data_IF_403093595654
#
_entry.id   IF_403093595654
#
_cell.length_a   1.000
_cell.length_b   1.000
_cell.length_c   1.000
_cell.angle_alpha   90.00
_cell.angle_beta   90.00
_cell.angle_gamma   90.00
#
_symmetry.space_group_name_H-M   'P 1'
#
loop_
_entity.id
_entity.type
_entity.pdbx_description
1 polymer ?
#
# COMPACT_ATOMS: atom_id res chain seq x y z
N UNK A 1 -43.17 -20.70 -16.54
CA UNK A 1 -42.12 -20.06 -15.80
C UNK A 1 -42.07 -18.73 -15.08
N UNK A 2 -41.39 -18.82 -14.40
CA UNK A 2 -40.62 -18.61 -13.21
C UNK A 2 -39.82 -19.22 -12.83
N UNK A 3 -38.31 -19.75 -12.37
CA UNK A 3 -37.64 -19.73 -11.05
C UNK A 3 -38.11 -19.98 -10.20
N UNK A 4 -37.58 -21.20 -9.20
CA UNK A 4 -37.27 -22.06 -7.88
C UNK A 4 -36.35 -21.20 -6.96
N UNK A 5 -36.81 -20.52 -6.17
CA UNK A 5 -36.19 -20.51 -4.80
C UNK A 5 -35.16 -21.41 -4.54
N UNK A 6 -33.95 -21.31 -3.79
CA UNK A 6 -32.97 -22.13 -3.23
C UNK A 6 -34.19 -22.79 -1.82
N UNK A 7 -33.85 -23.78 -1.39
CA UNK A 7 -34.13 -24.18 -0.18
C UNK A 7 -32.68 -24.59 0.80
N UNK A 8 -33.32 -24.13 1.93
CA UNK A 8 -32.17 -24.24 3.08
C UNK A 8 -31.55 -25.88 3.49
N UNK A 9 -30.15 -26.32 3.34
CA UNK A 9 -29.69 -27.32 3.13
C UNK A 9 -30.29 -28.06 4.47
N UNK A 10 -30.73 -29.83 4.63
CA UNK A 10 -31.16 -30.61 5.51
C UNK A 10 -30.35 -30.90 6.70
N UNK A 11 -30.71 -30.95 7.94
CA UNK A 11 -29.78 -31.36 9.16
C UNK A 11 -29.80 -32.52 9.08
N UNK A 12 -28.33 -33.40 8.78
CA UNK A 12 -27.86 -34.50 9.22
C UNK A 12 -26.74 -34.67 9.48
N UNK A 13 -25.97 -34.64 10.44
CA UNK A 13 -24.45 -34.54 11.55
C UNK A 13 -23.74 -35.76 10.37
N UNK A 14 -24.17 -36.78 10.19
CA UNK A 14 -23.20 -37.97 9.60
C UNK A 14 -22.78 -37.72 8.39
N UNK A 15 -23.27 -36.47 7.04
CA UNK A 15 -22.53 -36.42 6.19
C UNK A 15 -21.74 -35.27 5.87
N UNK A 16 -21.45 -34.56 7.07
CA UNK A 16 -20.79 -33.67 7.33
C UNK A 16 -19.45 -33.55 6.73
N UNK A 17 -18.66 -35.00 7.29
CA UNK A 17 -17.58 -34.92 6.74
C UNK A 17 -16.85 -34.97 5.47
N UNK A 18 -17.58 -35.69 4.64
CA UNK A 18 -17.27 -35.80 3.25
C UNK A 18 -17.90 -34.24 2.65
N UNK A 19 -19.12 -34.34 3.10
CA UNK A 19 -19.98 -32.91 2.37
C UNK A 19 -18.75 -31.32 2.84
N UNK A 20 -17.97 -31.56 4.00
CA UNK A 20 -17.28 -30.85 4.28
C UNK A 20 -15.48 -30.44 3.61
N UNK A 21 -15.18 -31.83 3.11
CA UNK A 21 -14.22 -32.34 1.99
C UNK A 21 -14.59 -31.81 0.80
N UNK A 22 -15.38 -32.24 0.48
CA UNK A 22 -16.19 -31.60 -0.90
C UNK A 22 -16.68 -30.14 -0.83
N UNK A 23 -16.70 -29.59 0.10
CA UNK A 23 -17.48 -27.96 -0.17
C UNK A 23 -15.69 -27.85 0.38
N UNK A 24 -14.83 -28.26 0.86
CA UNK A 24 -13.42 -27.28 1.07
C UNK A 24 -12.25 -27.77 -0.55
N UNK A 25 -13.19 -29.11 -0.81
CA UNK A 25 -12.11 -28.86 -2.07
C UNK A 25 -12.97 -28.33 -3.33
N UNK A 26 -14.08 -28.06 -2.94
CA UNK A 26 -14.79 -27.02 -4.20
C UNK A 26 -14.67 -25.33 -3.67
N UNK A 27 -14.36 -24.75 -2.30
CA UNK A 27 -13.99 -24.28 -1.81
C UNK A 27 -11.98 -23.57 -2.08
N UNK A 28 -11.52 -24.71 -1.97
CA UNK A 28 -9.76 -24.94 -2.54
C UNK A 28 -10.54 -24.46 -4.34
N UNK A 29 -11.40 -24.50 -5.31
CA UNK A 29 -11.41 -24.33 -6.58
C UNK A 29 -12.41 -22.46 -7.20
N UNK A 30 -12.52 -22.16 -5.61
CA UNK A 30 -13.19 -21.40 -6.36
C UNK A 30 -12.52 -20.06 -5.34
N UNK A 31 -12.05 -18.75 -6.12
CA UNK A 31 -11.82 -18.18 -6.81
C UNK A 31 -9.87 -18.57 -6.67
N UNK A 32 -8.81 -18.70 -7.51
CA UNK A 32 -7.07 -18.40 -7.23
C UNK A 32 -6.91 -17.16 -7.51
N UNK A 33 -7.55 -16.33 -6.53
CA UNK A 33 -7.95 -14.86 -6.98
C UNK A 33 -6.43 -14.35 -6.44
N UNK A 34 -5.44 -14.61 -7.33
CA UNK A 34 -4.71 -13.86 -7.83
C UNK A 34 -5.67 -12.30 -8.26
N UNK A 35 -5.57 -11.39 -7.63
CA UNK A 35 -6.94 -10.35 -8.58
C UNK A 35 -5.05 -9.83 -9.44
N UNK A 36 -5.35 -9.92 -11.09
CA UNK A 36 -4.06 -10.14 -11.45
C UNK A 36 -3.52 -8.46 -11.96
N UNK A 37 -2.91 -8.66 -10.89
CA UNK A 37 -1.86 -7.10 -10.79
C UNK A 37 -0.77 -7.88 -11.83
N UNK A 38 -0.18 -6.72 -12.74
CA UNK A 38 0.93 -7.46 -14.05
C UNK A 38 1.79 -7.10 -12.80
N UNK A 39 2.73 -8.24 -12.96
CA UNK A 39 4.02 -7.75 -13.14
C UNK A 39 4.73 -6.77 -13.68
N UNK A 40 5.15 -6.04 -12.57
CA UNK A 40 5.30 -4.41 -13.56
C UNK A 40 7.20 -4.61 -13.56
N UNK A 41 7.60 -4.77 -14.94
CA UNK A 41 8.81 -4.84 -14.78
C UNK A 41 9.33 -3.57 -15.54
N UNK A 42 10.34 -2.63 -14.57
CA UNK A 42 11.12 -1.62 -14.71
C UNK A 42 12.24 -2.09 -14.78
N UNK A 43 13.07 -2.35 -16.09
CA UNK A 43 14.23 -2.53 -16.68
C UNK A 43 15.32 -1.84 -16.43
N UNK A 44 16.56 -1.75 -15.98
CA UNK A 44 17.50 -0.51 -15.36
C UNK A 44 17.80 -0.10 -17.31
N UNK A 45 17.43 1.30 -17.10
CA UNK A 45 17.91 1.84 -18.42
C UNK A 45 18.09 1.39 -19.77
N UNK A 46 16.90 1.72 -20.51
CA UNK A 46 16.60 1.17 -21.87
C UNK A 46 15.94 1.97 -22.88
N UNK A 47 16.65 2.91 -22.79
CA UNK A 47 16.02 3.79 -24.19
C UNK A 47 17.21 4.81 -24.73
N UNK A 48 17.57 4.62 -26.13
CA UNK A 48 18.18 5.96 -27.22
C UNK A 48 15.98 6.01 -28.30
N UNK A 49 16.52 7.68 -28.09
CA UNK A 49 15.32 7.83 -28.34
C UNK A 49 15.20 7.48 -30.08
N UNK A 50 14.58 6.46 -30.25
CA UNK A 50 13.91 6.33 -31.78
C UNK A 50 12.57 6.06 -31.82
N UNK A 51 11.79 7.12 -32.92
CA UNK A 51 10.20 6.82 -33.03
C UNK A 51 9.74 5.32 -32.61
N UNK A 52 8.70 5.71 -32.02
CA UNK A 52 7.45 5.23 -32.29
C UNK A 52 7.27 3.74 -32.93
N UNK A 53 7.75 2.85 -32.69
CA UNK A 53 7.58 1.67 -32.82
C UNK A 53 8.93 1.03 -31.52
N UNK A 54 7.85 0.23 -30.76
CA UNK A 54 8.40 -0.54 -29.64
C UNK A 54 9.05 -2.06 -30.29
N UNK A 55 10.44 -2.03 -30.26
CA UNK A 55 11.46 -2.95 -30.65
C UNK A 55 11.82 -3.72 -29.32
N UNK A 56 11.53 -5.04 -28.84
CA UNK A 56 12.18 -5.84 -27.88
C UNK A 56 13.29 -6.11 -28.23
N UNK A 57 14.41 -5.31 -27.83
CA UNK A 57 15.70 -5.41 -27.87
C UNK A 57 15.76 -6.88 -27.40
N UNK A 58 17.47 -7.33 -27.45
CA UNK A 58 18.03 -8.49 -27.03
C UNK A 58 18.10 -8.10 -25.14
N UNK A 59 19.12 -7.38 -24.87
CA UNK A 59 19.08 -6.35 -23.14
C UNK A 59 17.54 -6.53 -22.89
N UNK A 60 16.82 -6.05 -22.87
CA UNK A 60 15.28 -5.87 -22.55
C UNK A 60 14.51 -7.34 -22.86
N UNK A 61 14.78 -8.11 -23.83
CA UNK A 61 14.60 -9.45 -23.48
C UNK A 61 15.02 -10.16 -22.19
N UNK A 62 16.40 -10.22 -22.32
CA UNK A 62 16.96 -10.68 -21.19
C UNK A 62 16.91 -10.23 -20.02
N UNK A 63 16.65 -9.02 -19.66
CA UNK A 63 16.02 -7.85 -18.21
C UNK A 63 14.80 -8.72 -18.22
N UNK A 64 13.46 -9.16 -19.08
CA UNK A 64 12.62 -9.53 -18.78
C UNK A 64 12.41 -11.01 -18.52
N UNK A 65 13.20 -11.95 -18.89
CA UNK A 65 13.90 -13.29 -18.60
C UNK A 65 14.19 -13.37 -17.11
N UNK A 66 15.07 -12.61 -16.68
CA UNK A 66 15.61 -12.50 -15.81
C UNK A 66 14.33 -12.40 -14.26
N UNK A 67 14.02 -11.22 -14.83
CA UNK A 67 12.74 -10.91 -13.45
C UNK A 67 11.80 -12.31 -13.70
N UNK A 68 11.15 -12.87 -14.67
CA UNK A 68 10.19 -14.09 -14.96
C UNK A 68 11.26 -15.13 -13.98
N UNK A 69 12.40 -14.75 -14.03
CA UNK A 69 12.80 -16.31 -13.31
C UNK A 69 13.14 -16.24 -12.24
N UNK A 70 13.63 -14.82 -11.54
CA UNK A 70 13.13 -14.55 -9.94
C UNK A 70 11.90 -14.43 -9.29
N UNK A 71 10.88 -14.12 -10.31
CA UNK A 71 9.70 -13.91 -9.55
C UNK A 71 9.23 -15.26 -9.72
N UNK A 72 9.62 -16.59 -10.30
CA UNK A 72 9.68 -17.93 -10.44
C UNK A 72 10.38 -18.42 -9.17
N UNK A 73 11.03 -18.03 -8.88
CA UNK A 73 11.80 -18.39 -7.54
C UNK A 73 11.41 -18.15 -6.15
N UNK A 74 10.95 -16.75 -6.42
CA UNK A 74 10.06 -16.29 -5.06
C UNK A 74 8.30 -17.00 -4.75
N UNK A 75 8.07 -17.90 -6.29
CA UNK A 75 7.18 -17.79 -5.80
C UNK A 75 6.59 -19.92 -5.32
N UNK A 76 8.62 -20.43 -5.59
CA UNK A 76 8.55 -21.31 -4.73
C UNK A 76 8.89 -21.38 -3.24
N UNK A 77 9.77 -20.34 -3.32
CA UNK A 77 10.22 -19.69 -1.72
C UNK A 77 8.79 -19.71 -1.12
N UNK A 78 7.50 -19.09 -1.66
CA UNK A 78 6.02 -19.10 -1.48
C UNK A 78 5.74 -20.14 -1.08
N UNK A 79 5.68 -21.09 -1.97
CA UNK A 79 5.21 -22.48 -1.83
C UNK A 79 3.51 -22.11 -2.65
N UNK A 80 3.55 -21.38 -3.46
CA UNK A 80 2.73 -21.36 -4.53
C UNK A 80 2.70 -21.67 -5.70
N UNK A 81 1.46 -22.17 -6.28
CA UNK A 81 1.15 -22.82 -7.29
C UNK A 81 0.85 -22.15 -8.60
N UNK A 82 1.66 -21.68 -9.29
CA UNK A 82 1.61 -20.75 -10.36
C UNK A 82 0.69 -21.04 -11.63
N UNK A 83 -0.27 -20.63 -11.84
CA UNK A 83 -0.72 -19.79 -13.04
C UNK A 83 -0.28 -18.99 -14.03
N UNK A 84 0.07 -18.82 -15.04
CA UNK A 84 0.70 -17.57 -15.91
C UNK A 84 0.27 -16.01 -15.42
N UNK A 85 0.87 -15.02 -14.62
CA UNK A 85 0.84 -14.33 -14.51
C UNK A 85 1.34 -12.95 -15.93
N UNK A 86 0.64 -12.28 -16.22
CA UNK A 86 0.68 -11.17 -16.92
C UNK A 86 2.18 -10.30 -16.46
N UNK A 87 3.16 -9.80 -17.54
CA UNK A 87 3.57 -9.03 -17.31
C UNK A 87 3.56 -7.35 -17.73
N UNK A 88 3.73 -6.38 -17.56
CA UNK A 88 3.67 -5.24 -18.18
C UNK A 88 4.81 -4.22 -17.80
N UNK A 89 5.74 -4.31 -19.21
CA UNK A 89 7.14 -3.62 -18.95
C UNK A 89 7.33 -2.35 -19.13
N UNK A 90 7.56 -1.60 -18.48
CA UNK A 90 8.10 0.10 -18.54
C UNK A 90 8.68 0.60 -18.81
N UNK A 91 9.15 1.37 -19.71
CA UNK A 91 10.53 1.75 -20.18
C UNK A 91 10.74 2.81 -19.37
N UNK A 92 12.01 3.24 -19.36
CA UNK A 92 12.33 4.48 -18.81
C UNK A 92 13.61 4.99 -19.99
N UNK A 93 13.44 6.22 -20.05
CA UNK A 93 14.85 6.81 -21.06
C UNK A 93 15.83 6.37 -19.89
N UNK A 94 17.00 6.44 -20.63
CA UNK A 94 18.37 6.58 -20.05
C UNK A 94 18.72 7.73 -20.06
N UNK A 95 18.82 8.54 -18.81
CA UNK A 95 18.57 9.47 -18.39
C UNK A 95 19.40 9.91 -16.59
N UNK A 96 19.90 11.03 -16.44
CA UNK A 96 19.78 10.73 -14.65
C UNK A 96 18.87 10.67 -13.81
N UNK A 97 17.60 11.25 -14.78
CA UNK A 97 16.07 11.21 -13.95
C UNK A 97 15.13 9.77 -14.34
N UNK A 98 15.25 8.95 -15.50
CA UNK A 98 15.41 7.72 -15.53
C UNK A 98 16.34 6.87 -14.22
N UNK A 99 16.90 6.97 -14.55
CA UNK A 99 17.61 6.09 -13.56
C UNK A 99 17.49 6.39 -11.73
N UNK A 100 17.18 7.29 -11.89
CA UNK A 100 16.24 7.68 -10.18
C UNK A 100 15.18 7.86 -10.38
N UNK A 101 14.21 7.50 -11.21
CA UNK A 101 13.34 6.87 -11.15
C UNK A 101 12.94 5.44 -11.21
N UNK A 102 14.02 4.68 -11.53
CA UNK A 102 14.56 3.14 -11.30
C UNK A 102 14.54 2.87 -9.73
N UNK A 103 15.38 3.92 -9.24
CA UNK A 103 15.92 3.79 -8.10
C UNK A 103 14.67 3.77 -6.92
N UNK A 104 13.65 4.84 -7.39
CA UNK A 104 12.47 5.03 -6.74
C UNK A 104 11.30 3.73 -6.37
N UNK A 105 11.33 3.63 -8.03
CA UNK A 105 10.44 2.47 -7.97
C UNK A 105 10.54 0.98 -7.77
N UNK A 106 12.38 0.71 -8.13
CA UNK A 106 12.84 -0.39 -6.95
C UNK A 106 12.57 -0.45 -5.38
N UNK A 107 12.83 0.67 -5.00
CA UNK A 107 13.07 0.70 -3.43
C UNK A 107 11.90 0.06 -3.01
N UNK A 108 10.51 0.98 -3.57
CA UNK A 108 9.43 0.75 -3.07
C UNK A 108 9.02 -0.82 -3.53
N UNK A 109 9.44 -0.77 -4.19
CA UNK A 109 8.88 -2.33 -5.09
C UNK A 109 9.28 -3.26 -4.09
N UNK A 110 10.96 -3.42 -3.60
CA UNK A 110 11.45 -4.10 -2.95
C UNK A 110 10.76 -4.20 -1.45
N UNK A 111 10.15 -3.06 -1.06
CA UNK A 111 9.66 -3.43 0.78
C UNK A 111 8.98 -4.70 1.22
N UNK A 112 7.84 -5.11 0.38
CA UNK A 112 7.67 -6.58 0.50
C UNK A 112 8.71 -7.29 0.53
N UNK A 113 9.46 -7.37 -0.53
CA UNK A 113 10.23 -9.14 -0.67
C UNK A 113 11.43 -8.94 0.35
N UNK A 114 11.38 -7.67 1.29
CA UNK A 114 12.51 -7.51 1.86
C UNK A 114 12.15 -7.57 3.57
N UNK A 115 10.52 -7.51 3.53
CA UNK A 115 10.19 -7.63 4.96
C UNK A 115 10.62 -9.18 5.80
N UNK A 116 10.71 -8.94 7.07
CA UNK A 116 10.82 -10.51 7.47
C UNK A 116 9.68 -11.09 7.74
N UNK A 117 8.63 -11.68 6.84
CA UNK A 117 7.40 -12.33 6.45
C UNK A 117 7.89 -13.97 6.02
N UNK A 118 7.80 -14.93 6.98
CA UNK A 118 7.71 -15.90 6.87
C UNK A 118 6.09 -16.76 6.16
N UNK A 119 5.10 -16.45 5.11
CA UNK A 119 4.11 -16.67 5.07
C UNK A 119 3.86 -18.34 5.90
N UNK A 120 2.72 -18.61 6.81
CA UNK A 120 2.53 -20.01 7.10
C UNK A 120 1.58 -20.97 6.46
N UNK A 121 0.56 -20.42 5.18
CA UNK A 121 -0.25 -21.14 4.34
C UNK A 121 0.44 -20.74 3.13
N UNK A 122 -0.14 -21.87 2.43
CA UNK A 122 -0.56 -21.06 0.71
C UNK A 122 -1.15 -20.06 0.47
N UNK A 123 -2.45 -19.92 1.14
CA UNK A 123 -3.16 -18.42 1.28
C UNK A 123 -2.39 -16.78 1.51
N UNK A 124 -1.39 -17.10 2.59
CA UNK A 124 -0.99 -16.29 3.37
C UNK A 124 0.34 -15.74 1.92
N UNK A 125 0.89 -16.33 1.53
CA UNK A 125 1.45 -16.36 0.37
C UNK A 125 1.26 -15.72 -1.00
N UNK A 126 -0.47 -16.53 -1.04
CA UNK A 126 -1.12 -15.67 -2.63
C UNK A 126 -1.20 -14.07 -1.85
N UNK A 127 -1.76 -14.01 -0.57
CA UNK A 127 -2.04 -12.45 0.01
C UNK A 127 -0.18 -11.75 -0.13
N UNK A 128 0.54 -12.25 0.01
CA UNK A 128 1.96 -11.20 0.37
C UNK A 128 2.55 -11.21 -1.19
N UNK A 129 1.77 -12.09 -1.96
CA UNK A 129 2.79 -11.86 -3.54
C UNK A 129 1.27 -11.24 -4.16
N UNK A 130 0.58 -10.77 -3.77
CA UNK A 130 -0.84 -9.70 -4.31
C UNK A 130 -0.07 -8.44 -3.71
N UNK A 131 0.25 -8.13 -2.48
CA UNK A 131 0.26 -7.10 -1.94
C UNK A 131 1.83 -6.65 -2.44
N UNK A 132 2.79 -7.70 -2.74
CA UNK A 132 3.99 -7.46 -3.29
C UNK A 132 3.73 -6.73 -4.98
N UNK A 133 2.93 -6.90 -5.98
CA UNK A 133 2.58 -6.66 -7.25
C UNK A 133 2.05 -5.16 -7.01
N UNK A 134 1.06 -5.06 -5.18
CA UNK A 134 0.51 -3.81 -5.36
C UNK A 134 1.69 -2.84 -4.98
N UNK A 135 2.60 -3.16 -4.29
CA UNK A 135 3.30 -2.08 -4.05
C UNK A 135 5.11 -2.29 -5.07
N UNK A 136 4.82 -3.07 -6.16
CA UNK A 136 5.19 -2.98 -7.37
C UNK A 136 4.35 -1.08 -8.48
N UNK A 137 3.42 -1.49 -8.53
CA UNK A 137 2.12 -0.23 -9.20
C UNK A 137 2.23 0.83 -8.07
N UNK A 138 2.45 0.72 -7.27
CA UNK A 138 2.55 2.27 -6.50
C UNK A 138 3.99 2.72 -6.90
N UNK A 139 4.90 1.37 -6.15
CA UNK A 139 6.43 2.54 -6.81
C UNK A 139 6.55 3.55 -7.81
N UNK A 140 5.76 2.53 -8.62
CA UNK A 140 5.55 2.91 -10.07
C UNK A 140 4.74 4.30 -10.06
N UNK A 141 3.86 4.43 -9.81
CA UNK A 141 2.60 5.94 -9.36
C UNK A 141 3.37 6.85 -8.94
N UNK A 142 3.88 6.53 -7.29
CA UNK A 142 4.76 7.54 -7.01
C UNK A 142 6.11 7.95 -7.62
N UNK A 143 6.92 7.34 -8.60
CA UNK A 143 7.76 7.66 -9.18
C UNK A 143 7.37 9.12 -9.93
N UNK A 144 6.61 8.53 -10.77
CA UNK A 144 5.84 9.15 -11.93
C UNK A 144 5.46 10.64 -11.35
N UNK A 145 4.34 10.39 -9.96
CA UNK A 145 4.34 11.91 -9.60
C UNK A 145 5.43 12.44 -9.12
N UNK A 146 6.78 12.27 -8.13
CA UNK A 146 7.53 12.29 -7.97
C UNK A 146 8.21 12.87 -9.09
N UNK A 147 8.60 12.65 -9.99
CA UNK A 147 9.81 12.78 -10.83
C UNK A 147 9.53 12.96 -12.28
N UNK A 148 8.37 12.75 -12.88
CA UNK A 148 7.45 12.99 -13.72
C UNK A 148 8.16 12.67 -15.20
N UNK A 149 9.00 11.30 -14.81
CA UNK A 149 9.84 11.16 -16.40
C UNK A 149 8.83 9.89 -17.49
N UNK A 150 7.54 9.75 -17.10
CA UNK A 150 6.60 8.65 -17.83
C UNK A 150 5.44 9.41 -17.95
N UNK A 151 4.37 8.96 -18.90
CA UNK A 151 3.19 9.71 -18.93
C UNK A 151 2.80 8.71 -17.56
N UNK A 152 1.42 9.15 -17.15
CA UNK A 152 0.70 9.02 -15.96
C UNK A 152 -0.15 7.13 -16.64
N UNK A 153 0.78 6.18 -15.18
CA UNK A 153 0.92 5.29 -15.61
C UNK A 153 -1.25 4.51 -15.21
N UNK A 154 -1.33 5.53 -14.55
CA UNK A 154 -3.07 5.17 -14.23
C UNK A 154 -4.09 6.14 -14.92
N UNK A 155 -3.53 6.68 -15.52
CA UNK A 155 -4.16 7.86 -16.33
C UNK A 155 -5.12 7.80 -17.21
N UNK A 156 -5.91 8.29 -17.96
CA UNK A 156 -6.63 7.98 -19.23
C UNK A 156 -5.56 7.18 -20.60
N UNK A 157 -5.98 5.87 -20.52
CA UNK A 157 -4.62 4.96 -21.15
C UNK A 157 -3.44 4.82 -21.14
N UNK A 158 -3.28 4.79 -19.38
CA UNK A 158 -2.14 4.71 -18.86
C UNK A 158 -2.02 2.87 -18.73
N UNK A 159 -0.82 2.83 -18.57
CA UNK A 159 -0.21 1.27 -19.14
C UNK A 159 -0.79 0.24 -18.22
N UNK A 160 -1.47 1.01 -17.10
CA UNK A 160 -1.95 -0.01 -15.76
C UNK A 160 -3.42 0.36 -15.83
N UNK A 161 -3.97 1.34 -16.11
CA UNK A 161 -5.29 1.53 -16.44
C UNK A 161 -5.89 0.35 -17.11
N UNK A 162 -5.83 0.01 -18.44
CA UNK A 162 -6.62 -1.29 -19.55
C UNK A 162 -5.97 -2.31 -18.12
N UNK A 163 -5.66 -2.92 -17.39
CA UNK A 163 -4.69 -4.53 -16.51
C UNK A 163 -5.53 -3.93 -15.21
N UNK A 164 -5.69 -2.64 -14.30
CA UNK A 164 -6.46 -2.73 -13.25
C UNK A 164 -7.75 -2.72 -13.14
N UNK A 165 -8.31 -3.44 -12.07
CA UNK A 165 -9.98 -2.93 -11.88
C UNK A 165 -9.78 -1.50 -11.22
N UNK A 166 -11.03 -0.62 -11.43
CA UNK A 166 -11.40 0.49 -10.78
C UNK A 166 -10.78 0.31 -9.98
N UNK A 167 -11.54 -0.13 -8.54
CA UNK A 167 -10.98 -0.33 -7.53
C UNK A 167 -9.54 -0.03 -6.90
N UNK A 168 -8.85 -1.41 -8.17
CA UNK A 168 -7.61 -1.21 -7.49
C UNK A 168 -7.13 -0.30 -8.10
N UNK A 169 -7.21 1.19 -9.45
CA UNK A 169 -6.87 1.88 -9.81
C UNK A 169 -7.14 3.18 -8.65
N UNK A 170 -8.12 3.15 -7.90
CA UNK A 170 -8.33 4.22 -7.01
C UNK A 170 -7.90 4.01 -6.06
N UNK A 171 -7.39 2.52 -5.30
CA UNK A 171 -6.82 2.54 -4.66
C UNK A 171 -4.93 3.02 -4.56
N UNK A 172 -4.32 2.51 -6.19
CA UNK A 172 -2.86 3.02 -6.11
C UNK A 172 -3.09 4.60 -5.88
N UNK A 173 -4.39 5.74 -6.57
CA UNK A 173 -4.30 6.53 -6.83
C UNK A 173 -4.40 7.34 -5.29
N UNK A 174 -5.37 7.35 -4.62
CA UNK A 174 -5.25 7.53 -2.70
C UNK A 174 -4.22 6.52 -2.42
N UNK A 175 -3.68 5.67 -2.20
CA UNK A 175 -2.77 5.78 -1.50
C UNK A 175 -1.43 6.14 -1.89
N UNK A 176 -1.00 6.04 -3.22
CA UNK A 176 0.49 7.32 -4.07
C UNK A 176 -0.08 8.70 -3.41
N UNK A 177 -0.98 9.46 -3.49
CA UNK A 177 -1.52 10.81 -3.18
C UNK A 177 -0.86 10.91 -1.58
N UNK A 178 -1.72 10.05 -0.51
CA UNK A 178 -1.05 10.05 0.72
C UNK A 178 0.45 9.67 0.87
N UNK A 179 0.83 8.88 0.42
CA UNK A 179 2.38 8.94 0.17
C UNK A 179 3.66 9.89 -0.25
N UNK A 180 2.80 10.94 -1.30
CA UNK A 180 3.79 12.21 -2.31
C UNK A 180 3.67 12.49 -0.90
N UNK A 181 2.26 12.96 -0.43
CA UNK A 181 2.20 14.38 0.62
C UNK A 181 2.73 13.77 2.00
N UNK A 182 2.80 12.84 2.37
CA UNK A 182 3.54 12.23 3.40
C UNK A 182 5.33 12.39 3.27
N UNK A 183 5.72 12.05 1.95
CA UNK A 183 7.12 12.82 1.20
C UNK A 183 7.57 13.87 1.24
N UNK A 184 6.48 15.09 0.83
CA UNK A 184 6.77 16.38 0.99
C UNK A 184 6.92 16.75 2.41
N UNK A 185 6.23 16.15 3.26
CA UNK A 185 6.30 16.65 4.66
C UNK A 185 7.51 16.13 5.75
N UNK A 186 7.80 14.99 5.02
CA UNK A 186 9.04 14.67 5.46
C UNK A 186 10.51 15.30 5.44
N UNK A 187 9.99 16.50 3.55
CA UNK A 187 11.35 16.55 3.43
C UNK A 187 11.28 17.99 3.89
N UNK A 188 10.34 18.98 3.96
CA UNK A 188 10.14 20.58 4.83
C UNK A 188 9.84 20.06 5.94
N UNK A 189 10.24 18.95 6.73
CA UNK A 189 9.80 19.13 8.10
C UNK A 189 11.35 18.27 8.74
N UNK A 190 12.14 18.09 8.08
CA UNK A 190 13.52 17.21 8.57
C UNK A 190 13.78 17.71 9.30
N UNK A 191 13.82 19.26 9.58
CA UNK A 191 14.65 20.20 10.59
C UNK A 191 13.63 19.68 12.35
N UNK A 192 12.58 19.80 11.92
CA UNK A 192 11.64 19.68 13.34
C UNK A 192 11.47 18.39 13.89
N UNK A 193 11.74 17.30 12.69
CA UNK A 193 11.88 15.59 12.88
C UNK A 193 13.39 15.67 13.36
N UNK A 194 13.93 15.96 13.15
CA UNK A 194 15.92 15.49 13.95
C UNK A 194 15.43 16.72 15.02
N UNK A 195 14.94 17.91 15.35
CA UNK A 195 14.73 18.29 16.61
C UNK A 195 13.98 17.25 18.01
N UNK A 196 12.71 17.19 17.29
CA UNK A 196 12.13 16.25 17.93
C UNK A 196 12.69 14.71 18.57
N UNK A 197 13.10 14.15 17.85
CA UNK A 197 14.26 12.85 17.72
C UNK A 197 15.24 13.11 19.30
N UNK A 198 16.09 13.87 18.75
CA UNK A 198 16.85 14.50 19.66
C UNK A 198 16.55 14.93 21.44
N UNK A 199 14.94 15.68 21.13
CA UNK A 199 14.44 16.14 22.40
C UNK A 199 14.40 14.44 23.08
N UNK A 200 13.31 13.70 22.14
CA UNK A 200 12.97 12.79 23.26
C UNK A 200 13.70 11.65 23.02
N UNK A 201 14.96 11.96 22.69
CA UNK A 201 15.93 10.60 23.09
C UNK A 201 15.57 9.65 22.06
N UNK A 202 15.14 9.74 20.92
CA UNK A 202 14.74 8.43 19.86
C UNK A 202 15.77 8.81 18.27
N UNK A 203 16.27 7.38 18.80
CA UNK A 203 17.66 7.24 17.37
C UNK A 203 16.66 7.57 16.44
N UNK A 204 17.95 8.52 15.48
CA UNK A 204 17.86 8.85 14.14
C UNK A 204 18.62 8.70 12.59
N UNK A 205 18.26 7.18 12.70
CA UNK A 205 19.45 6.64 11.78
C UNK A 205 19.88 7.34 10.38
N UNK A 206 18.54 7.87 9.56
CA UNK A 206 18.53 8.22 8.38
C UNK A 206 19.60 9.34 7.84
N UNK A 207 19.81 9.15 6.83
CA UNK A 207 20.92 9.96 6.40
C UNK A 207 20.08 11.48 5.49
N UNK A 208 19.28 10.82 4.73
CA UNK A 208 18.28 11.84 4.21
C UNK A 208 16.55 11.44 4.39
N UNK A 209 15.93 12.41 4.23
CA UNK A 209 14.12 12.63 4.01
C UNK A 209 14.08 11.43 3.53
N UNK A 210 14.33 10.70 2.37
CA UNK A 210 14.06 9.30 1.60
C UNK A 210 14.19 8.41 2.26
N UNK A 211 15.17 8.18 3.13
CA UNK A 211 15.76 6.71 3.76
C UNK A 211 14.33 6.88 5.15
N UNK A 212 14.41 7.75 5.95
CA UNK A 212 13.02 8.20 6.48
C UNK A 212 11.69 7.36 5.88
N UNK A 213 11.50 8.16 4.71
CA UNK A 213 9.65 7.95 4.06
C UNK A 213 9.98 6.23 3.56
N UNK A 214 11.02 5.40 3.51
CA UNK A 214 11.30 4.39 2.76
C UNK A 214 10.86 3.40 4.02
N UNK A 215 11.55 3.79 5.36
CA UNK A 215 10.87 3.43 6.76
C UNK A 215 9.42 3.28 7.13
N UNK A 216 9.14 4.44 6.81
CA UNK A 216 7.64 4.78 7.10
C UNK A 216 7.02 3.88 6.42
N UNK A 217 7.63 3.56 5.33
CA UNK A 217 6.64 2.85 3.81
C UNK A 217 6.79 1.08 4.78
N UNK A 218 7.87 0.77 5.27
CA UNK A 218 8.00 -0.21 5.50
C UNK A 218 7.17 -0.67 6.45
N UNK A 219 7.36 -0.05 7.61
CA UNK A 219 6.05 0.15 8.90
C UNK A 219 4.85 -0.21 8.34
N UNK A 220 4.66 0.90 7.41
CA UNK A 220 3.05 0.87 7.07
C UNK A 220 2.90 -0.42 6.53
N UNK A 221 3.38 -1.49 5.55
CA UNK A 221 3.52 -2.60 4.93
C UNK A 221 3.72 -3.62 5.74
N UNK A 222 4.19 -3.74 6.61
CA UNK A 222 4.33 -4.54 8.15
C UNK A 222 3.02 -4.28 9.30
N UNK A 223 2.21 -3.40 9.07
CA UNK A 223 0.92 -3.24 9.75
C UNK A 223 0.03 -3.58 8.93
N UNK A 224 -0.10 -3.29 7.44
CA UNK A 224 -1.04 -3.75 6.57
C UNK A 224 -1.00 -5.75 6.25
N UNK A 225 0.19 -5.75 6.35
CA UNK A 225 -0.03 -7.16 6.36
C UNK A 225 -0.27 -7.77 7.81
N UNK A 226 -0.40 -7.44 9.14
CA UNK A 226 -0.70 -8.08 9.92
C UNK A 226 -2.21 -8.33 10.03
N UNK A 227 -2.99 -6.83 9.30
CA UNK A 227 -4.33 -6.66 9.85
C UNK A 227 -4.54 -6.82 8.32
N UNK A 228 -3.79 -7.92 7.30
CA UNK A 228 -4.43 -8.81 6.29
C UNK A 228 -5.56 -9.97 6.51
N UNK A 229 -6.46 -9.95 5.84
CA UNK A 229 -7.63 -10.69 5.70
C UNK A 229 -6.92 -12.56 6.01
N UNK A 230 -5.94 -12.64 5.44
CA UNK A 230 -5.25 -14.07 5.32
C UNK A 230 -4.32 -13.94 6.75
N UNK A 231 -3.77 -12.89 7.80
CA UNK A 231 -3.17 -13.04 8.78
C UNK A 231 -3.54 -12.68 9.91
N UNK A 232 -5.13 -12.31 10.11
CA UNK A 232 -6.00 -11.72 11.24
C UNK A 232 -5.25 -11.96 12.39
N UNK A 233 -3.79 -11.19 13.31
CA UNK A 233 -3.38 -11.46 14.27
C UNK A 233 -4.11 -10.50 15.28
N UNK A 234 -4.55 -9.43 14.15
CA UNK A 234 -5.91 -9.12 15.16
C UNK A 234 -7.31 -8.67 14.17
N UNK A 235 -8.12 -9.06 14.94
CA UNK A 235 -9.57 -8.89 14.29
C UNK A 235 -9.70 -7.89 13.42
N UNK A 236 -10.15 -7.75 12.90
CA UNK A 236 -11.02 -6.44 11.73
C UNK A 236 -12.05 -5.74 12.28
N UNK A 237 -11.97 -4.49 12.25
CA UNK A 237 -12.89 -3.97 13.02
C UNK A 237 -14.06 -3.67 12.34
N UNK A 238 -15.14 -4.12 12.48
CA UNK A 238 -16.47 -3.60 11.96
C UNK A 238 -16.30 -2.04 10.92
N UNK A 239 -17.03 -2.14 9.83
CA UNK A 239 -17.12 -1.11 9.21
C UNK A 239 -17.24 0.27 9.87
N UNK A 240 -18.39 0.81 10.28
CA UNK A 240 -18.55 2.10 11.40
C UNK A 240 -17.71 2.52 12.37
N UNK A 241 -16.83 1.51 12.69
CA UNK A 241 -15.52 1.62 13.95
C UNK A 241 -14.16 2.05 12.76
N UNK A 242 -14.04 1.47 11.93
CA UNK A 242 -12.78 2.14 11.24
C UNK A 242 -13.51 3.40 10.25
N UNK A 243 -14.59 3.58 10.26
CA UNK A 243 -15.01 4.76 9.39
C UNK A 243 -15.12 6.04 10.53
N UNK A 244 -15.12 5.83 12.36
CA UNK A 244 -15.32 6.47 13.10
C UNK A 244 -13.93 6.32 13.12
N UNK A 245 -12.91 6.21 13.48
CA UNK A 245 -11.42 5.52 14.12
C UNK A 245 -10.28 6.87 12.59
N UNK A 246 -11.16 6.73 11.64
CA UNK A 246 -9.92 7.31 10.62
C UNK A 246 -10.98 8.98 10.42
N UNK A 247 -12.14 9.16 10.96
CA UNK A 247 -12.84 10.43 11.07
C UNK A 247 -12.34 11.58 12.31
N UNK A 248 -12.18 10.52 13.77
CA UNK A 248 -11.68 10.86 14.47
C UNK A 248 -9.95 11.46 14.66
N UNK A 249 -9.24 10.28 13.68
CA UNK A 249 -8.06 10.46 13.24
C UNK A 249 -7.94 11.99 12.45
N UNK A 250 -8.44 12.42 11.47
CA UNK A 250 -8.60 13.47 10.63
C UNK A 250 -8.88 14.54 11.11
N UNK A 251 -10.00 14.55 12.37
CA UNK A 251 -10.14 15.60 13.34
C UNK A 251 -8.87 16.07 14.35
N UNK A 252 -7.98 14.66 14.84
CA UNK A 252 -7.30 15.15 16.03
C UNK A 252 -6.04 16.04 15.14
N UNK A 253 -5.86 15.35 13.41
CA UNK A 253 -4.48 15.78 12.93
C UNK A 253 -5.07 17.18 12.25
N UNK A 254 -6.34 17.56 12.51
CA UNK A 254 -6.56 19.03 11.78
C UNK A 254 -6.43 19.80 13.06
N UNK A 255 -6.17 19.65 14.27
CA UNK A 255 -6.70 20.04 16.03
C UNK A 255 -8.18 20.89 15.51
N UNK A 256 -8.97 20.46 14.86
CA UNK A 256 -10.41 20.30 15.43
C UNK A 256 -10.96 20.29 16.07
N UNK A 257 -11.02 20.35 17.44
CA UNK A 257 -11.56 20.44 18.68
C UNK A 257 -12.87 20.10 18.78
N UNK A 258 -13.53 18.93 18.79
CA UNK A 258 -14.91 18.48 18.99
C UNK A 258 -15.32 18.49 19.81
N UNK A 259 -17.04 19.04 20.27
CA UNK A 259 -17.64 18.59 21.57
C UNK A 259 -18.29 17.26 21.05
N UNK A 260 -17.99 16.01 21.76
CA UNK A 260 -19.13 14.79 21.32
C UNK A 260 -20.61 15.34 21.67
N UNK A 261 -21.45 14.59 21.13
CA UNK A 261 -23.01 14.99 21.00
C UNK A 261 -23.27 15.06 22.70
N UNK A 262 -22.85 14.35 23.34
CA UNK A 262 -22.69 14.02 25.25
C UNK A 262 -22.31 15.47 26.02
N UNK A 263 -21.47 16.41 24.91
CA UNK A 263 -21.21 17.79 25.67
C UNK A 263 -20.17 18.02 26.36
N UNK A 264 -19.55 16.80 26.83
CA UNK A 264 -18.50 16.49 27.57
C UNK A 264 -16.67 16.95 26.75
N UNK A 265 -16.06 17.75 27.41
CA UNK A 265 -14.46 18.04 26.96
C UNK A 265 -13.44 16.67 27.18
N UNK A 266 -14.18 15.94 28.04
CA UNK A 266 -13.12 15.02 28.53
C UNK A 266 -13.22 13.96 27.63
N UNK A 267 -14.17 14.43 26.37
CA UNK A 267 -13.91 12.73 25.71
C UNK A 267 -13.02 13.08 24.57
N UNK A 268 -12.52 14.36 23.98
CA UNK A 268 -11.94 15.04 23.37
C UNK A 268 -10.47 15.04 23.83
N UNK A 269 -10.08 14.83 24.95
CA UNK A 269 -8.88 14.98 25.63
C UNK A 269 -8.52 13.87 25.89
N UNK A 270 -9.24 12.77 26.22
CA UNK A 270 -8.82 11.35 26.37
C UNK A 270 -8.81 10.83 24.41
N UNK A 271 -9.05 11.36 24.13
CA UNK A 271 -8.93 10.56 22.47
C UNK A 271 -7.69 10.95 22.11
N UNK A 272 -7.18 12.49 22.51
CA UNK A 272 -6.17 13.02 21.51
C UNK A 272 -5.03 11.98 22.69
N UNK A 273 -5.23 12.13 23.77
CA UNK A 273 -4.18 10.96 24.52
C UNK A 273 -4.14 9.50 24.05
N UNK A 274 -5.34 9.21 23.96
CA UNK A 274 -4.88 7.58 23.19
C UNK A 274 -4.57 7.83 21.58
N UNK A 275 -4.58 8.73 20.88
CA UNK A 275 -3.87 8.94 19.64
C UNK A 275 -2.52 9.33 19.93
N UNK A 276 -2.61 9.88 20.66
CA UNK A 276 -0.98 9.97 20.76
C UNK A 276 0.27 9.19 21.24
N UNK A 277 -0.38 8.34 21.85
CA UNK A 277 0.30 7.07 22.83
C UNK A 277 0.29 6.03 21.82
N UNK A 278 -0.58 5.60 20.70
CA UNK A 278 -0.99 5.25 19.56
C UNK A 278 0.27 5.56 19.18
N UNK A 279 0.26 6.75 18.27
CA UNK A 279 1.62 7.19 17.64
C UNK A 279 2.82 6.96 18.12
N UNK A 280 3.28 6.76 19.55
CA UNK A 280 4.21 6.37 19.76
C UNK A 280 4.32 4.87 20.03
N UNK A 281 4.07 4.45 19.76
CA UNK A 281 3.97 2.99 19.45
C UNK A 281 4.30 2.47 17.82
N UNK A 282 3.69 2.91 16.96
CA UNK A 282 4.17 2.64 15.83
C UNK A 282 5.47 3.18 15.29
N UNK A 283 6.84 3.62 16.03
CA UNK A 283 7.96 3.69 15.69
C UNK A 283 7.57 4.79 14.94
N UNK A 284 8.54 4.94 13.66
CA UNK A 284 9.11 6.08 13.18
C UNK A 284 7.59 6.63 11.61
N UNK A 285 6.66 5.27 11.49
CA UNK A 285 5.37 5.89 10.74
C UNK A 285 4.72 6.92 12.12
N UNK A 286 4.67 6.76 13.29
CA UNK A 286 4.27 7.92 14.12
C UNK A 286 4.67 8.89 14.74
N UNK A 287 6.30 9.01 14.62
CA UNK A 287 7.22 10.13 15.59
C UNK A 287 7.05 10.92 14.31
N UNK A 288 7.16 10.94 13.14
CA UNK A 288 7.25 12.34 12.13
C UNK A 288 5.63 13.12 12.55
N UNK A 289 4.88 12.50 12.16
CA UNK A 289 3.45 12.89 13.10
C UNK A 289 3.48 13.76 14.25
N UNK A 290 3.95 12.92 15.52
CA UNK A 290 4.23 13.68 16.35
C UNK A 290 5.08 15.07 16.04
N UNK A 291 6.86 14.81 16.11
CA UNK A 291 7.17 16.17 15.35
C UNK A 291 6.68 16.91 14.62
N UNK A 292 5.58 16.68 13.75
CA UNK A 292 5.59 17.92 13.10
C UNK A 292 4.22 18.74 13.25
N UNK A 293 2.92 17.66 14.13
CA UNK A 293 2.04 18.18 14.65
C UNK A 293 1.64 19.81 14.97
N UNK A 294 2.76 19.84 16.03
CA UNK A 294 2.68 21.00 16.40
C UNK A 294 3.21 22.18 15.61
N UNK A 295 3.39 21.96 14.58
CA UNK A 295 4.10 23.32 13.03
C UNK A 295 3.02 23.32 12.41
N UNK A 296 1.98 22.86 12.34
CA UNK A 296 1.14 22.65 11.07
C UNK A 296 0.89 23.99 10.48
N UNK A 297 0.47 24.97 11.46
CA UNK A 297 0.53 26.22 11.22
C UNK A 297 1.82 27.09 10.37
N UNK A 298 2.94 26.74 10.39
CA UNK A 298 3.89 27.31 10.27
C UNK A 298 4.15 27.20 8.59
N UNK A 299 4.20 28.47 8.22
CA UNK A 299 4.41 28.68 6.45
C UNK A 299 4.55 27.33 5.31
N UNK A 300 6.12 27.28 5.91
CA UNK A 300 6.81 26.18 5.57
C UNK A 300 5.55 24.38 5.16
N UNK A 301 5.03 24.32 5.97
CA UNK A 301 4.72 22.90 6.61
C UNK A 301 2.84 23.57 5.75
N UNK A 302 2.01 24.02 6.38
CA UNK A 302 0.73 23.97 6.11
C UNK A 302 0.32 23.80 5.38
N UNK A 303 0.69 23.86 2.98
CA UNK A 303 0.23 23.71 2.56
C UNK A 303 0.34 22.02 2.50
N UNK A 304 1.46 21.38 2.99
CA UNK A 304 2.15 20.21 2.51
C UNK A 304 1.07 19.25 4.06
N UNK A 305 0.78 19.76 5.10
CA UNK A 305 -0.08 19.14 5.75
C UNK A 305 -1.10 19.16 5.28
N UNK A 306 -1.81 20.63 4.72
CA UNK A 306 -3.60 20.47 4.11
C UNK A 306 -3.15 19.60 3.35
N UNK A 307 -2.57 18.92 2.69
CA UNK A 307 -2.29 18.17 1.33
C UNK A 307 -2.64 16.72 2.10
N UNK A 308 -1.42 16.35 2.65
CA UNK A 308 -1.66 15.14 3.31
C UNK A 308 -3.35 15.08 4.15
N UNK A 309 -3.65 15.84 5.20
CA UNK A 309 -5.07 15.57 5.56
C UNK A 309 -6.31 14.99 4.49
N UNK A 310 -5.80 16.52 3.70
CA UNK A 310 -7.03 16.40 2.23
C UNK A 310 -6.98 14.56 1.64
N UNK A 311 -5.98 14.19 1.48
CA UNK A 311 -5.51 12.81 0.67
C UNK A 311 -6.19 12.14 1.82
N UNK A 312 -6.12 11.68 2.71
CA UNK A 312 -6.18 10.72 4.33
C UNK A 312 -7.94 10.93 4.21
N UNK A 313 -8.50 12.10 4.11
CA UNK A 313 -9.80 12.17 4.16
C UNK A 313 -10.40 11.51 3.02
N UNK A 314 -9.86 11.93 1.73
CA UNK A 314 -10.47 11.21 0.44
C UNK A 314 -10.24 9.79 0.74
N UNK A 315 -9.28 9.09 1.13
CA UNK A 315 -8.98 7.87 1.57
C UNK A 315 -10.43 6.59 2.28
N UNK A 316 -10.73 7.79 3.34
CA UNK A 316 -12.20 7.25 4.07
C UNK A 316 -12.83 5.77 3.58
N UNK A 317 -13.32 6.49 2.54
CA UNK A 317 -14.27 5.69 1.62
C UNK A 317 -13.54 4.31 0.91
N UNK A 318 -12.26 3.92 0.43
CA UNK A 318 -12.00 3.23 -0.13
C UNK A 318 -11.40 2.61 0.91
N UNK A 319 -10.50 2.91 2.03
CA UNK A 319 -10.16 1.93 2.98
C UNK A 319 -11.20 1.23 3.91
N UNK A 320 -12.45 1.59 4.10
CA UNK A 320 -13.49 0.86 5.02
C UNK A 320 -13.92 -0.17 4.08
N UNK A 321 -14.32 -0.15 2.35
CA UNK A 321 -15.23 -1.14 2.08
C UNK A 321 -14.70 -2.37 1.45
N UNK A 322 -13.45 -2.70 2.18
CA UNK A 322 -13.12 -3.82 1.81
C UNK A 322 -13.36 -5.39 2.49
N UNK A 323 -13.87 -4.69 3.29
CA UNK A 323 -14.40 -6.05 4.73
C UNK A 323 -15.96 -6.29 4.66
N UNK A 324 -16.38 -6.93 4.42
CA UNK A 324 -17.97 -7.05 4.48
C UNK A 324 -18.60 -8.33 5.11
#
# INVERSE_FOLDING_TARGET
MPDHFFQPPPSDPTSSELALQALAEQLIEGPKTLHELPLILVPPALWHPVEEQWEITPPMQAAIQTWLQEAHQDDERLRIERRLIGHTPIFLPDTPEGQQFFRLTKAIADIPLNAPIVPKNQQQGYWFKTLHYQWQARGVVMAQRLLGVIADPIGESGVLSDRLSKINLDYLRLGSEISVACFHLLTQGESYIKRWAQKNQVDYPFETPWDLFLEVLQEDFLTTWQLGPENQAKRALPKAQQRNSLATRIRLLRLDQWLPETGERSDYETAEQEYLQSLQQTGWSGYWLLALRQHQYEPRIQSHWEAYVEALSKGKEIFVDILD
#
